data_IF_104291162931
#
_entry.id   IF_104291162931
#
_cell.length_a   1.000
_cell.length_b   1.000
_cell.length_c   1.000
_cell.angle_alpha   90.00
_cell.angle_beta   90.00
_cell.angle_gamma   90.00
#
_symmetry.space_group_name_H-M   'P 1'
#
loop_
_entity.id
_entity.type
_entity.pdbx_description
1 polymer ?
#
# COMPACT_ATOMS: atom_id res chain seq x y z
N UNK A 1 15.68 -49.67 -13.40
CA UNK A 1 16.62 -49.18 -12.78
C UNK A 1 17.02 -49.02 -14.68
N UNK A 2 17.53 -47.91 -15.21
CA UNK A 2 18.50 -48.17 -15.95
C UNK A 2 18.07 -48.34 -17.51
N UNK A 3 17.95 -47.66 -18.42
CA UNK A 3 18.78 -46.41 -19.46
C UNK A 3 18.70 -45.97 -19.99
N UNK A 4 18.07 -44.92 -20.76
CA UNK A 4 17.61 -44.53 -22.00
C UNK A 4 18.45 -43.89 -22.61
N UNK A 5 19.63 -43.76 -23.35
CA UNK A 5 20.41 -43.23 -24.05
C UNK A 5 19.75 -42.77 -25.53
N UNK A 6 19.61 -42.00 -25.92
CA UNK A 6 19.07 -41.55 -27.41
C UNK A 6 19.98 -40.42 -27.27
N UNK A 7 21.15 -40.10 -28.06
CA UNK A 7 22.15 -39.60 -28.57
C UNK A 7 22.16 -39.03 -29.90
N UNK A 8 22.94 -37.66 -30.12
CA UNK A 8 22.48 -37.31 -31.32
C UNK A 8 20.90 -36.43 -32.25
N UNK A 9 21.50 -35.16 -32.61
CA UNK A 9 22.68 -34.35 -33.97
C UNK A 9 22.33 -33.11 -33.15
N UNK A 10 22.91 -31.89 -32.64
CA UNK A 10 23.95 -31.72 -33.84
C UNK A 10 23.64 -30.39 -34.18
N UNK A 11 24.13 -29.13 -33.45
CA UNK A 11 24.66 -28.21 -34.58
C UNK A 11 25.23 -27.08 -33.96
N UNK A 12 26.54 -26.99 -33.07
CA UNK A 12 27.15 -25.33 -32.76
C UNK A 12 27.49 -24.42 -33.89
N UNK A 13 26.90 -23.25 -33.89
CA UNK A 13 27.24 -22.29 -34.75
C UNK A 13 27.43 -21.06 -33.91
N UNK A 14 28.75 -21.09 -33.45
CA UNK A 14 29.05 -19.70 -32.87
C UNK A 14 28.53 -18.55 -33.81
N UNK A 15 28.25 -17.25 -33.31
CA UNK A 15 28.46 -15.87 -33.76
C UNK A 15 28.26 -15.43 -32.88
N UNK A 16 29.55 -14.76 -32.33
CA UNK A 16 29.86 -13.76 -31.62
C UNK A 16 29.93 -12.15 -32.25
N UNK A 17 28.78 -11.37 -31.81
CA UNK A 17 28.70 -9.94 -32.47
C UNK A 17 29.18 -9.29 -31.60
N UNK A 18 30.26 -8.48 -31.29
CA UNK A 18 30.66 -7.48 -30.20
C UNK A 18 29.97 -5.98 -30.77
N UNK A 19 29.50 -5.28 -30.00
CA UNK A 19 29.21 -3.83 -29.62
C UNK A 19 29.13 -3.06 -30.69
N UNK A 20 27.69 -2.28 -30.84
CA UNK A 20 27.55 -0.75 -30.92
C UNK A 20 27.39 0.02 -30.14
N UNK A 21 27.69 0.80 -29.43
CA UNK A 21 27.45 1.77 -28.65
C UNK A 21 26.73 3.06 -29.78
N UNK A 22 25.87 3.32 -30.06
CA UNK A 22 25.44 4.14 -30.55
C UNK A 22 23.99 5.65 -29.13
N UNK A 23 24.59 5.96 -28.52
CA UNK A 23 23.63 7.12 -27.88
C UNK A 23 22.57 7.80 -28.91
N UNK A 24 21.50 7.63 -28.46
CA UNK A 24 20.27 8.54 -28.33
C UNK A 24 19.72 8.15 -27.21
N UNK A 25 20.38 9.33 -25.93
CA UNK A 25 19.35 9.46 -24.65
C UNK A 25 18.04 9.95 -25.20
N UNK A 26 17.17 9.34 -25.58
CA UNK A 26 15.47 9.16 -25.32
C UNK A 26 15.60 9.06 -23.78
N UNK A 27 15.76 10.04 -23.01
CA UNK A 27 15.94 9.54 -21.35
C UNK A 27 14.16 9.48 -21.22
N UNK A 28 14.17 8.27 -20.38
CA UNK A 28 12.62 8.29 -19.73
C UNK A 28 12.48 9.16 -19.15
N UNK A 29 11.46 10.28 -19.13
CA UNK A 29 10.49 10.87 -18.39
C UNK A 29 9.48 10.28 -18.15
N UNK A 30 10.17 9.31 -16.80
CA UNK A 30 9.21 8.83 -15.75
C UNK A 30 9.40 8.19 -14.39
N UNK A 31 9.44 8.41 -13.47
CA UNK A 31 9.45 6.66 -12.52
C UNK A 31 10.22 7.56 -11.27
N UNK A 32 10.51 8.68 -11.01
CA UNK A 32 10.75 9.46 -9.81
C UNK A 32 9.91 9.31 -8.36
N UNK A 33 8.80 9.10 -8.31
CA UNK A 33 7.72 8.56 -7.46
C UNK A 33 7.50 7.63 -7.22
N UNK A 34 7.58 6.51 -7.94
CA UNK A 34 7.16 5.36 -7.70
C UNK A 34 7.51 4.16 -6.27
N UNK A 35 9.03 4.42 -6.44
CA UNK A 35 10.13 3.62 -5.72
C UNK A 35 9.79 4.77 -4.28
N UNK A 36 9.75 5.49 -4.36
CA UNK A 36 10.54 6.47 -2.99
C UNK A 36 8.69 6.47 -1.92
N UNK A 37 7.94 6.33 -3.00
CA UNK A 37 6.35 5.90 -2.00
C UNK A 37 6.83 4.85 -1.25
N UNK A 38 7.06 3.71 -2.37
CA UNK A 38 7.20 2.61 -1.23
C UNK A 38 7.96 2.19 -0.23
N UNK A 39 9.19 2.61 -0.63
CA UNK A 39 10.34 2.68 0.18
C UNK A 39 9.91 3.73 1.58
N UNK A 40 9.16 4.91 1.40
CA UNK A 40 8.61 5.26 2.69
C UNK A 40 7.49 4.82 3.31
N UNK A 41 7.10 3.59 3.07
CA UNK A 41 5.75 3.17 3.41
C UNK A 41 5.93 1.32 3.77
N UNK A 42 7.09 1.54 3.29
CA UNK A 42 7.76 -0.62 3.12
C UNK A 42 7.46 -0.96 4.95
N UNK A 43 8.10 -0.07 5.53
CA UNK A 43 7.46 -0.55 6.90
C UNK A 43 6.22 -0.72 7.48
N UNK A 44 5.16 -0.27 7.04
CA UNK A 44 3.77 -0.85 7.54
C UNK A 44 3.47 -2.09 6.32
N UNK A 45 3.76 -2.38 5.40
CA UNK A 45 3.19 -3.32 4.98
C UNK A 45 3.03 -4.92 5.49
N UNK A 46 3.95 -5.45 6.26
CA UNK A 46 3.73 -6.37 7.41
C UNK A 46 3.03 -6.64 8.03
N UNK A 47 2.26 -5.05 8.14
CA UNK A 47 1.18 -4.84 9.09
C UNK A 47 0.08 -4.89 8.48
N UNK A 48 -0.21 -4.29 7.66
CA UNK A 48 -1.54 -4.66 6.13
C UNK A 48 -1.72 -5.59 6.03
N UNK A 49 -0.91 -6.26 5.56
CA UNK A 49 -0.79 -7.77 4.82
C UNK A 49 -1.69 -8.64 5.96
N UNK A 50 -0.92 -8.79 7.06
CA UNK A 50 -2.06 -9.42 8.73
C UNK A 50 -3.32 -8.98 8.51
N UNK A 51 -4.00 -7.62 7.90
CA UNK A 51 -4.89 -7.01 8.05
C UNK A 51 -5.82 -8.05 7.35
N UNK A 52 -5.49 -8.24 6.20
CA UNK A 52 -6.02 -8.94 4.94
C UNK A 52 -5.73 -10.67 5.15
N UNK A 53 -5.58 -10.60 6.39
CA UNK A 53 -4.75 -12.55 6.50
C UNK A 53 -3.80 -12.88 5.75
N UNK A 54 -2.99 -12.44 5.30
CA UNK A 54 -2.16 -12.22 3.70
C UNK A 54 -2.10 -12.85 2.59
N UNK A 55 -3.87 -12.34 2.28
CA UNK A 55 -4.60 -12.45 1.58
C UNK A 55 -4.59 -11.36 0.70
N UNK A 56 -5.06 -11.61 -0.95
CA UNK A 56 -5.48 -10.23 -2.02
C UNK A 56 -3.94 -9.82 -2.86
N UNK A 57 -4.11 -9.29 -3.76
CA UNK A 57 -3.07 -8.67 -4.45
C UNK A 57 -3.24 -6.91 -3.96
N UNK A 58 -1.88 -6.47 -3.44
CA UNK A 58 -1.19 -5.41 -3.18
C UNK A 58 -1.37 -4.59 -4.89
N UNK A 59 -2.04 -3.32 -4.92
CA UNK A 59 -2.80 -2.73 -6.10
C UNK A 59 -2.17 -1.07 -5.64
N UNK A 60 -1.94 -0.81 -4.64
CA UNK A 60 -1.65 0.68 -4.23
C UNK A 60 -0.58 0.83 -3.01
N UNK A 61 0.03 1.66 -3.26
CA UNK A 61 0.64 2.04 -1.74
C UNK A 61 1.20 3.34 -1.92
N UNK A 62 0.47 4.38 -1.21
CA UNK A 62 1.15 5.86 -1.58
C UNK A 62 0.77 6.23 0.02
N UNK A 63 1.45 7.55 0.19
CA UNK A 63 1.39 8.29 1.13
C UNK A 63 0.08 8.85 1.50
N UNK A 64 -0.67 9.53 2.51
CA UNK A 64 -1.61 10.21 2.45
C UNK A 64 -1.94 11.16 3.39
N UNK A 65 -2.57 12.06 3.11
CA UNK A 65 -2.98 13.19 3.92
C UNK A 65 -4.34 12.90 4.85
N UNK A 66 -4.02 13.48 6.29
CA UNK A 66 -5.56 13.73 7.26
C UNK A 66 -6.51 13.84 6.65
N UNK A 67 -6.70 14.31 6.00
CA UNK A 67 -7.92 15.28 4.97
C UNK A 67 -8.25 14.16 4.07
N UNK A 68 -7.50 13.88 3.02
CA UNK A 68 -7.55 12.82 1.87
C UNK A 68 -8.37 11.41 2.78
N UNK A 69 -7.59 11.06 4.33
CA UNK A 69 -7.90 10.00 4.72
C UNK A 69 -9.42 10.20 4.94
N UNK A 70 -9.60 11.32 5.76
CA UNK A 70 -10.74 11.74 6.25
C UNK A 70 -12.27 11.79 5.26
N UNK A 71 -11.56 12.00 3.96
CA UNK A 71 -12.23 11.80 2.91
C UNK A 71 -12.83 10.52 2.50
N UNK A 72 -11.62 9.99 2.58
CA UNK A 72 -11.67 8.31 2.00
C UNK A 72 -12.78 7.77 2.96
N UNK A 73 -12.93 8.13 4.19
CA UNK A 73 -13.90 7.54 5.65
C UNK A 73 -15.30 8.15 5.01
N UNK A 74 -15.80 9.31 4.62
CA UNK A 74 -17.03 9.77 4.63
C UNK A 74 -17.17 9.16 3.32
N UNK A 75 -16.75 8.76 1.93
CA UNK A 75 -16.91 8.59 1.00
C UNK A 75 -17.36 6.80 1.11
N UNK A 76 -16.67 6.32 2.18
CA UNK A 76 -17.15 5.02 2.41
C UNK A 76 -18.29 4.13 3.43
N UNK A 77 -18.69 5.64 3.55
CA UNK A 77 -20.00 5.86 4.99
C UNK A 77 -19.26 5.38 6.08
N UNK A 78 -17.58 5.46 6.53
CA UNK A 78 -17.34 5.42 7.54
C UNK A 78 -16.85 6.61 8.28
N UNK A 79 -17.21 6.58 9.93
CA UNK A 79 -17.27 7.69 11.01
C UNK A 79 -14.97 7.87 10.58
N UNK A 80 -15.07 9.24 10.41
CA UNK A 80 -13.27 9.79 10.74
C UNK A 80 -12.95 9.52 12.10
N UNK A 81 -12.01 8.98 12.30
CA UNK A 81 -11.40 8.39 13.73
C UNK A 81 -11.64 9.75 14.49
N UNK A 82 -12.03 10.04 15.66
CA UNK A 82 -12.13 10.88 16.74
C UNK A 82 -10.81 11.47 16.81
N UNK A 83 -10.48 12.96 16.80
CA UNK A 83 -9.10 13.07 16.94
C UNK A 83 -9.28 12.97 19.09
N UNK A 84 -8.55 12.10 19.07
CA UNK A 84 -7.76 11.51 20.48
C UNK A 84 -7.55 13.46 21.57
N UNK A 85 -8.42 13.58 22.28
CA UNK A 85 -7.87 15.41 23.07
C UNK A 85 -6.99 14.35 23.88
N UNK A 86 -5.70 15.38 23.90
CA UNK A 86 -4.89 15.32 25.01
C UNK A 86 -5.48 15.15 26.59
N UNK A 87 -5.43 14.13 27.34
CA UNK A 87 -6.07 14.50 28.60
C UNK A 87 -5.61 15.92 29.24
N UNK A 88 -6.66 16.22 30.08
CA UNK A 88 -6.14 17.82 30.68
C UNK A 88 -5.03 17.57 31.77
N UNK A 89 -3.64 17.56 31.82
CA UNK A 89 -2.86 17.29 32.68
C UNK A 89 -2.26 18.89 33.03
N UNK A 90 -2.79 19.52 34.09
CA UNK A 90 -2.68 20.88 34.81
C UNK A 90 -1.53 21.65 34.20
N UNK A 91 -2.35 23.12 33.87
CA UNK A 91 -1.41 24.05 32.91
C UNK A 91 0.15 24.33 33.47
N UNK A 92 1.19 23.76 32.47
CA UNK A 92 2.79 23.90 33.15
C UNK A 92 2.50 24.74 31.32
N UNK A 93 3.35 25.91 31.50
CA UNK A 93 3.26 27.27 30.80
C UNK A 93 4.31 26.24 29.19
N UNK A 94 3.30 25.30 28.56
CA UNK A 94 4.15 24.55 27.31
C UNK A 94 3.93 25.42 26.36
N UNK A 95 5.05 25.26 25.79
CA UNK A 95 5.20 26.15 24.34
C UNK A 95 3.99 25.74 23.59
N UNK A 96 3.32 26.18 22.63
CA UNK A 96 2.19 25.48 21.53
C UNK A 96 2.75 24.37 21.03
N UNK A 97 2.71 23.11 21.47
CA UNK A 97 3.02 22.06 20.27
C UNK A 97 2.05 21.93 19.63
N UNK A 98 2.36 22.23 18.48
CA UNK A 98 0.96 22.24 17.37
C UNK A 98 1.97 20.28 17.17
N UNK A 99 0.15 20.13 17.46
CA UNK A 99 -0.08 18.37 17.04
C UNK A 99 0.42 18.25 15.69
N UNK A 100 1.05 18.02 14.92
CA UNK A 100 1.60 17.60 13.58
C UNK A 100 0.98 16.21 13.55
N UNK A 101 0.07 16.05 12.14
CA UNK A 101 -0.99 14.62 11.54
C UNK A 101 0.26 13.21 11.93
N UNK A 102 0.53 12.65 12.65
CA UNK A 102 1.81 11.26 12.11
C UNK A 102 1.30 11.25 10.88
N UNK A 103 2.74 11.09 9.99
CA UNK A 103 3.01 10.49 8.69
C UNK A 103 2.28 9.12 8.58
N UNK A 104 1.34 9.18 7.33
CA UNK A 104 0.47 7.77 6.94
C UNK A 104 0.81 7.40 5.67
N UNK A 105 0.42 5.86 5.50
CA UNK A 105 0.17 5.60 4.00
C UNK A 105 -1.02 4.73 3.80
N UNK A 106 -1.34 4.90 3.07
CA UNK A 106 -2.76 4.06 2.02
C UNK A 106 -1.67 3.10 1.83
N UNK A 107 -2.58 1.82 2.01
CA UNK A 107 -2.60 -0.01 1.06
C UNK A 107 -3.71 -0.06 0.59
N UNK A 108 -3.37 -0.79 -0.11
CA UNK A 108 -4.75 -1.22 -0.58
C UNK A 108 -4.52 -2.44 -1.87
N UNK A 109 -5.24 -3.40 -1.25
CA UNK A 109 -5.13 -4.51 -1.59
C UNK A 109 -6.19 -5.08 -2.51
N UNK A 110 -6.48 -5.84 -3.42
CA UNK A 110 -7.43 -5.92 -4.35
C UNK A 110 -7.90 -7.32 -4.02
N UNK A 111 -8.95 -8.32 -3.66
CA UNK A 111 -9.34 -9.77 -3.34
C UNK A 111 -10.50 -10.06 -3.40
N UNK A 112 -11.38 -10.86 -2.76
CA UNK A 112 -12.39 -11.07 -2.35
C UNK A 112 -12.44 -10.93 -0.73
N UNK A 113 -13.30 -10.08 -0.04
CA UNK A 113 -13.52 -9.77 1.22
C UNK A 113 -14.78 -9.81 1.83
N UNK A 114 -15.39 -11.17 1.83
CA UNK A 114 -16.64 -11.26 3.15
C UNK A 114 -17.08 -10.61 4.10
N UNK A 115 -18.02 -9.87 4.13
CA UNK A 115 -18.37 -9.24 5.12
C UNK A 115 -18.10 -10.15 6.48
N UNK A 116 -17.22 -9.29 7.61
CA UNK A 116 -17.02 -9.63 8.49
C UNK A 116 -15.70 -10.35 8.74
N UNK A 117 -14.75 -10.57 7.40
CA UNK A 117 -14.21 -11.20 7.34
C UNK A 117 -12.67 -10.47 7.96
N UNK A 118 -12.62 -9.10 7.36
CA UNK A 118 -12.00 -7.97 8.32
C UNK A 118 -12.10 -7.34 9.59
N UNK A 119 -11.39 -7.72 10.72
CA UNK A 119 -11.61 -7.18 11.80
C UNK A 119 -11.15 -5.55 11.84
N UNK A 120 -12.08 -4.99 12.53
CA UNK A 120 -12.22 -3.61 12.35
C UNK A 120 -11.82 -2.66 11.28
N UNK A 121 -12.74 -3.59 10.38
CA UNK A 121 -12.99 -2.73 9.60
C UNK A 121 -14.35 -1.81 9.64
N UNK A 122 -14.25 -0.44 9.06
CA UNK A 122 -15.29 0.76 9.24
C UNK A 122 -16.03 0.92 7.38
N UNK A 123 -17.38 0.65 7.11
CA UNK A 123 -18.65 0.75 8.57
C UNK A 123 -18.04 -1.20 8.95
N UNK A 124 -18.59 -1.66 9.97
CA UNK A 124 -18.28 -3.28 10.11
C UNK A 124 -19.51 -3.93 9.28
N UNK A 125 -19.18 -4.87 9.05
CA UNK A 125 -19.75 -5.98 8.28
C UNK A 125 -20.28 -5.60 7.50
N UNK A 126 -19.19 -4.91 6.20
CA UNK A 126 -19.02 -4.84 4.61
C UNK A 126 -18.50 -5.27 3.91
N UNK A 127 -19.01 -6.28 2.95
CA UNK A 127 -18.13 -7.32 2.40
C UNK A 127 -17.48 -6.28 0.88
N UNK A 128 -16.28 -6.76 0.49
CA UNK A 128 -15.95 -5.72 -1.21
C UNK A 128 -14.99 -6.40 -1.31
N UNK A 129 -14.54 -5.68 -3.13
CA UNK A 129 -13.24 -6.71 -3.39
C UNK A 129 -11.82 -5.92 -2.96
N UNK A 130 -12.14 -4.72 -2.66
CA UNK A 130 -11.16 -3.85 -2.34
C UNK A 130 -11.29 -3.70 -0.90
N UNK A 131 -9.75 -3.51 0.21
CA UNK A 131 -8.83 -3.28 1.56
C UNK A 131 -8.08 -2.24 1.58
N UNK A 132 -8.80 -0.92 1.81
CA UNK A 132 -8.22 0.01 1.76
C UNK A 132 -7.48 0.12 3.33
N UNK A 133 -6.46 0.00 3.59
CA UNK A 133 -5.85 0.36 5.28
C UNK A 133 -4.97 1.63 5.33
N UNK A 134 -5.32 2.72 6.06
CA UNK A 134 -4.55 3.78 6.32
C UNK A 134 -3.89 3.40 7.77
N UNK A 135 -1.95 3.03 7.74
CA UNK A 135 -1.21 2.97 8.39
C UNK A 135 -0.35 3.95 8.67
N UNK A 136 -0.17 4.62 10.23
CA UNK A 136 1.26 5.43 10.30
C UNK A 136 2.57 4.80 10.52
N UNK A 137 3.41 5.59 9.90
CA UNK A 137 4.38 5.17 9.48
C UNK A 137 5.47 5.21 10.56
N UNK A 138 5.65 5.98 11.78
CA UNK A 138 6.76 6.15 12.67
C UNK A 138 6.64 5.40 13.99
N UNK A 139 5.17 4.95 14.23
CA UNK A 139 4.80 3.95 15.23
C UNK A 139 3.99 3.15 14.36
N UNK A 140 3.83 1.75 13.80
CA UNK A 140 3.32 0.93 12.78
C UNK A 140 2.10 0.64 13.33
N UNK A 141 1.12 1.30 12.98
CA UNK A 141 -0.31 1.37 13.25
C UNK A 141 -1.73 1.24 12.87
N UNK A 142 -2.94 0.63 12.74
CA UNK A 142 -3.57 0.88 11.86
C UNK A 142 -4.84 2.10 12.23
N UNK A 143 -4.60 3.48 11.62
CA UNK A 143 -5.54 4.01 11.79
C UNK A 143 -7.22 4.31 11.72
N UNK A 144 -7.40 3.26 10.22
CA UNK A 144 -8.38 3.12 9.81
C UNK A 144 -8.58 1.51 8.82
N UNK A 145 -9.81 1.00 8.85
CA UNK A 145 -9.41 -0.06 8.22
C UNK A 145 -11.20 -0.44 7.32
N UNK A 146 -10.92 -0.07 5.39
CA UNK A 146 -12.51 0.13 4.97
C UNK A 146 -12.52 -0.56 4.12
N UNK A 147 -13.64 -1.11 3.54
CA UNK A 147 -13.86 -1.78 2.43
C UNK A 147 -15.14 -1.58 1.48
N UNK A 148 -14.17 -1.80 0.20
CA UNK A 148 -15.67 -1.65 -0.92
C UNK A 148 -15.33 -2.56 -2.37
N UNK A 149 -16.43 -2.07 -3.34
CA UNK A 149 -16.10 -2.96 -4.25
C UNK A 149 -15.78 -1.94 -5.35
N UNK A 150 -15.13 -0.48 -5.30
CA UNK A 150 -14.80 0.37 -5.74
C UNK A 150 -13.06 0.62 -5.73
N UNK A 151 -12.74 0.59 -6.69
CA UNK A 151 -11.03 0.85 -7.01
C UNK A 151 -10.96 2.21 -6.53
N UNK A 152 -9.39 1.91 -5.78
CA UNK A 152 -8.64 3.35 -5.29
C UNK A 152 -8.85 4.18 -6.46
N UNK A 153 -8.27 3.98 -7.78
CA UNK A 153 -8.92 5.12 -9.17
C UNK A 153 -9.82 6.15 -8.90
N UNK A 154 -11.28 5.30 -8.47
CA UNK A 154 -12.45 5.70 -8.45
C UNK A 154 -12.33 7.10 -7.28
N UNK A 155 -12.03 6.48 -6.24
CA UNK A 155 -12.10 7.39 -5.02
C UNK A 155 -11.87 8.66 -5.02
N UNK A 156 -11.01 9.34 -6.37
CA UNK A 156 -10.28 10.76 -6.46
C UNK A 156 -10.12 10.75 -4.99
N UNK A 157 -8.81 10.88 -4.52
CA UNK A 157 -8.44 11.79 -3.58
C UNK A 157 -7.38 12.55 -4.07
#
# INVERSE_FOLDING_TARGET
MSIRPWWRRAAASGVAIALGLAAACSGPRSGASVTGEVSGCAAVLPLASRVVHDEGTLTLIRRISRADADVLSRKLGAQPPTPRRPHAVLPRPSRPVQVSWPKACLVVYHGDYPSGTIAGASPPAVAGHYALIVLRVRHPSIDRILVTDTPASDLKL
#
